data_IF_843302166257
#
_entry.id   IF_843302166257
#
_cell.length_a   1.000
_cell.length_b   1.000
_cell.length_c   1.000
_cell.angle_alpha   90.00
_cell.angle_beta   90.00
_cell.angle_gamma   90.00
#
_symmetry.space_group_name_H-M   'P 1'
#
loop_
_entity.id
_entity.type
_entity.pdbx_description
1 polymer ?
#
# COMPACT_ATOMS: atom_id res chain seq x y z
N UNK A 1 15.12 -20.92 2.19
CA UNK A 1 14.89 -20.06 3.71
C UNK A 1 14.09 -18.94 3.53
N UNK A 2 13.09 -18.27 4.23
CA UNK A 2 12.62 -17.43 4.09
C UNK A 2 13.64 -16.36 4.24
N UNK A 3 12.70 -15.11 3.59
CA UNK A 3 13.61 -13.70 2.80
C UNK A 3 13.22 -13.02 4.18
N UNK A 4 14.18 -12.39 5.11
CA UNK A 4 14.47 -12.02 6.68
C UNK A 4 15.05 -10.31 5.92
N UNK A 5 15.05 -9.76 7.55
CA UNK A 5 15.47 -8.68 7.05
C UNK A 5 16.86 -8.36 7.50
N UNK A 6 17.58 -9.43 8.54
CA UNK A 6 18.94 -9.90 8.70
C UNK A 6 19.35 -10.74 7.14
N UNK A 7 18.70 -10.94 6.67
CA UNK A 7 19.37 -11.56 5.41
C UNK A 7 19.51 -10.61 4.50
N UNK A 8 18.15 -9.49 3.89
CA UNK A 8 18.70 -8.56 3.14
C UNK A 8 19.53 -7.85 3.19
N UNK A 9 19.88 -7.59 4.88
CA UNK A 9 20.90 -6.68 4.78
C UNK A 9 22.15 -7.35 4.79
N UNK A 10 22.26 -8.43 4.71
CA UNK A 10 23.73 -9.21 4.67
C UNK A 10 23.80 -9.66 3.14
N UNK A 11 22.89 -9.99 2.18
CA UNK A 11 22.88 -10.61 0.85
C UNK A 11 22.56 -9.91 0.32
N UNK A 12 21.72 -8.48 0.22
CA UNK A 12 20.89 -7.75 -0.81
C UNK A 12 21.24 -6.40 -1.07
N UNK A 13 21.13 -5.52 0.52
CA UNK A 13 21.12 -4.75 0.77
C UNK A 13 22.83 -4.13 0.20
N UNK A 14 24.02 -4.44 0.38
CA UNK A 14 25.35 -4.43 -0.27
C UNK A 14 25.43 -4.33 -1.74
N UNK A 15 24.53 -4.82 -2.56
CA UNK A 15 24.65 -5.13 -3.88
C UNK A 15 23.46 -3.83 -4.20
N UNK A 16 22.22 -3.95 -4.01
CA UNK A 16 21.63 -2.56 -4.10
C UNK A 16 22.62 -1.41 -3.96
N UNK A 17 22.86 -1.10 -2.84
CA UNK A 17 24.04 0.29 -2.57
C UNK A 17 25.01 0.41 -3.32
N UNK A 18 26.15 -0.37 -3.87
CA UNK A 18 27.09 -0.45 -4.94
C UNK A 18 26.60 -0.40 -6.20
N UNK A 19 24.97 -1.19 -6.65
CA UNK A 19 24.10 -0.60 -7.68
C UNK A 19 24.19 0.78 -7.83
N UNK A 20 23.17 1.25 -6.85
CA UNK A 20 22.91 3.28 -6.31
C UNK A 20 24.48 4.12 -7.07
N UNK A 21 25.36 3.48 -5.87
CA UNK A 21 27.14 4.30 -6.05
C UNK A 21 27.74 4.31 -7.15
N UNK A 22 27.17 2.82 -8.07
CA UNK A 22 27.87 3.16 -9.47
C UNK A 22 27.04 4.06 -10.17
N UNK A 23 25.94 4.46 -10.06
CA UNK A 23 24.78 5.44 -10.48
C UNK A 23 24.00 4.74 -11.25
N UNK A 24 23.44 3.93 -11.17
CA UNK A 24 22.31 2.65 -11.12
C UNK A 24 21.50 3.96 -11.25
N UNK A 25 20.56 3.32 -12.55
CA UNK A 25 19.02 4.59 -12.46
C UNK A 25 18.44 4.15 -11.48
N UNK A 26 17.62 4.73 -10.83
CA UNK A 26 16.22 3.94 -10.44
C UNK A 26 16.52 2.48 -9.70
N UNK A 27 17.34 2.09 -8.77
CA UNK A 27 17.66 0.63 -8.21
C UNK A 27 16.29 0.30 -7.58
N UNK A 28 16.03 -0.84 -7.15
CA UNK A 28 14.82 -1.44 -6.93
C UNK A 28 14.77 -2.55 -5.72
N UNK A 29 14.59 -2.68 -5.25
CA UNK A 29 14.63 -4.68 -4.77
C UNK A 29 12.70 -4.42 -4.73
N UNK A 30 12.26 -5.96 -5.00
CA UNK A 30 11.14 -6.19 -4.96
C UNK A 30 11.14 -7.92 -4.00
N UNK A 31 10.05 -8.06 -3.15
CA UNK A 31 9.85 -9.69 -2.57
C UNK A 31 9.11 -10.11 -3.62
N UNK A 32 9.24 -11.48 -3.90
CA UNK A 32 8.60 -12.69 -5.18
C UNK A 32 8.44 -13.65 -3.83
N UNK A 33 7.03 -14.55 -4.74
CA UNK A 33 6.68 -15.64 -4.27
C UNK A 33 6.47 -17.09 -4.84
N UNK A 34 6.18 -16.50 -6.82
CA UNK A 34 5.84 -17.31 -7.41
C UNK A 34 6.88 -18.84 -7.51
N UNK A 35 7.29 -19.81 -7.85
CA UNK A 35 8.39 -20.75 -6.96
C UNK A 35 9.06 -20.49 -6.19
N UNK A 36 8.55 -20.07 -4.87
CA UNK A 36 9.23 -19.97 -3.57
C UNK A 36 9.46 -18.42 -3.73
N UNK A 37 9.88 -18.29 -2.16
CA UNK A 37 10.64 -16.71 -2.05
C UNK A 37 11.98 -16.43 -2.60
N UNK A 38 12.00 -15.57 -2.83
CA UNK A 38 13.11 -14.54 -3.39
C UNK A 38 12.83 -13.36 -3.58
N UNK A 39 13.92 -12.43 -4.04
CA UNK A 39 14.43 -10.75 -4.02
C UNK A 39 14.33 -10.97 -5.85
N UNK A 40 14.17 -9.94 -6.42
CA UNK A 40 14.30 -8.99 -7.90
C UNK A 40 15.44 -8.25 -7.13
N UNK A 41 16.02 -7.61 -7.90
CA UNK A 41 17.14 -6.97 -8.25
C UNK A 41 16.71 -6.03 -9.31
N UNK A 42 16.39 -5.02 -9.49
CA UNK A 42 16.11 -4.48 -10.78
C UNK A 42 16.59 -3.12 -10.70
N UNK A 43 17.20 -2.72 -12.13
CA UNK A 43 17.49 -1.12 -12.26
C UNK A 43 16.54 -0.52 -14.06
N UNK A 44 16.33 0.43 -13.60
CA UNK A 44 15.92 1.26 -15.11
C UNK A 44 16.35 0.88 -16.29
N UNK A 45 16.38 0.56 -17.10
CA UNK A 45 17.25 0.46 -18.75
C UNK A 45 18.33 1.84 -18.43
N UNK A 46 19.00 1.74 -18.68
CA UNK A 46 20.58 3.16 -18.90
C UNK A 46 20.90 3.06 -20.59
N UNK A 47 20.19 2.37 -21.54
CA UNK A 47 20.37 2.51 -23.07
C UNK A 47 20.41 3.89 -22.92
N UNK A 48 21.54 4.56 -23.71
CA UNK A 48 21.92 5.60 -23.82
C UNK A 48 22.31 6.94 -22.89
N UNK A 49 22.54 6.40 -21.50
CA UNK A 49 22.80 7.24 -20.20
C UNK A 49 24.75 6.74 -20.47
N UNK A 50 25.26 8.02 -20.31
CA UNK A 50 27.09 7.70 -20.30
C UNK A 50 27.53 7.35 -18.80
N UNK A 51 28.01 5.68 -19.20
CA UNK A 51 28.80 5.00 -18.40
C UNK A 51 27.98 3.16 -17.97
N UNK A 52 26.66 3.60 -18.91
CA UNK A 52 26.11 2.08 -19.54
C UNK A 52 25.09 1.86 -18.42
N UNK A 53 24.60 0.29 -18.79
CA UNK A 53 23.74 0.00 -17.70
C UNK A 53 24.70 -0.93 -16.51
N UNK A 54 23.98 -1.12 -15.16
CA UNK A 54 24.51 -2.46 -15.24
C UNK A 54 24.89 -3.37 -15.44
N UNK A 55 26.56 -3.99 -15.05
CA UNK A 55 26.89 -5.09 -15.77
C UNK A 55 26.68 -6.22 -14.58
N UNK A 56 25.04 -6.96 -15.25
CA UNK A 56 24.05 -7.53 -14.55
C UNK A 56 24.72 -9.20 -14.54
N UNK A 57 25.84 -9.56 -15.42
CA UNK A 57 26.44 -10.74 -15.30
C UNK A 57 27.58 -10.73 -14.05
N UNK A 58 27.97 -9.68 -14.25
CA UNK A 58 29.15 -9.68 -13.27
C UNK A 58 28.22 -9.19 -11.49
N UNK A 59 26.86 -8.25 -11.37
CA UNK A 59 26.47 -8.36 -10.39
C UNK A 59 25.49 -9.85 -10.24
N UNK A 60 25.24 -10.70 -11.00
CA UNK A 60 24.80 -12.23 -10.86
C UNK A 60 26.13 -13.19 -10.39
N UNK A 61 27.42 -13.01 -10.48
CA UNK A 61 28.46 -13.98 -10.12
C UNK A 61 28.68 -13.16 -8.72
N UNK A 62 28.17 -12.18 -8.43
CA UNK A 62 29.35 -11.57 -7.08
C UNK A 62 27.93 -11.84 -5.99
N UNK A 63 26.31 -12.42 -6.50
CA UNK A 63 25.18 -12.60 -5.59
C UNK A 63 25.63 -13.92 -4.87
N UNK A 64 25.36 -14.23 -3.45
CA UNK A 64 25.34 -15.57 -2.37
C UNK A 64 24.12 -15.44 -2.11
N UNK A 65 23.13 -16.62 -2.02
CA UNK A 65 22.11 -16.63 -0.86
C UNK A 65 22.43 -16.90 0.59
N UNK A 66 23.99 -17.37 0.63
CA UNK A 66 24.58 -17.52 2.07
C UNK A 66 23.89 -19.50 2.17
N UNK A 67 23.95 -19.93 3.43
CA UNK A 67 24.08 -21.47 3.51
C UNK A 67 22.84 -21.62 3.86
N UNK A 68 22.30 -22.38 2.76
CA UNK A 68 20.84 -22.96 3.17
C UNK A 68 20.70 -23.83 4.73
N UNK A 69 20.04 -23.28 5.71
CA UNK A 69 19.27 -23.99 7.21
C UNK A 69 18.72 -24.71 7.08
N UNK A 70 19.28 -26.66 6.80
CA UNK A 70 18.17 -27.45 6.52
C UNK A 70 17.01 -27.78 7.31
N UNK A 71 16.34 -27.22 8.75
CA UNK A 71 15.81 -27.15 9.66
C UNK A 71 14.71 -26.15 9.70
N UNK A 72 15.06 -25.08 8.61
CA UNK A 72 14.23 -24.01 7.84
C UNK A 72 14.09 -24.22 6.57
N UNK A 73 14.83 -25.03 5.94
CA UNK A 73 14.08 -25.27 4.54
C UNK A 73 12.55 -25.08 3.81
N UNK A 74 11.88 -24.39 3.41
CA UNK A 74 11.17 -25.07 3.01
C UNK A 74 10.98 -26.38 1.97
N UNK A 75 9.83 -27.45 2.29
CA UNK A 75 9.39 -28.00 1.20
C UNK A 75 8.72 -27.75 0.61
N UNK A 76 8.50 -28.05 -0.61
CA UNK A 76 7.34 -28.28 -1.82
C UNK A 76 6.01 -27.95 -0.94
N UNK A 77 5.68 -29.33 -0.50
CA UNK A 77 4.67 -29.29 0.56
C UNK A 77 4.17 -28.34 0.92
N UNK A 78 5.10 -28.31 2.16
CA UNK A 78 4.76 -26.42 2.79
C UNK A 78 4.71 -25.73 2.64
N UNK A 79 4.99 -25.25 1.01
CA UNK A 79 4.78 -24.11 0.24
C UNK A 79 3.50 -23.95 -0.17
N UNK A 80 3.08 -25.12 -0.97
CA UNK A 80 2.20 -24.97 -1.63
C UNK A 80 0.61 -24.63 -1.00
N UNK A 81 0.34 -24.88 0.12
CA UNK A 81 -1.15 -24.30 0.63
C UNK A 81 -0.55 -22.90 0.83
N UNK A 82 0.42 -22.33 1.15
CA UNK A 82 1.41 -20.72 1.34
C UNK A 82 0.66 -20.23 -0.71
N UNK A 83 1.55 -20.70 -1.17
CA UNK A 83 1.50 -20.51 -2.61
C UNK A 83 -0.42 -20.39 -3.27
N UNK A 84 -0.91 -21.48 -3.00
CA UNK A 84 -2.14 -21.19 -3.35
C UNK A 84 -3.30 -20.18 -2.45
N UNK A 85 -3.05 -19.96 -1.84
CA UNK A 85 -3.63 -18.47 -0.95
C UNK A 85 -3.22 -17.36 -1.96
N UNK A 86 -1.58 -17.03 -2.08
CA UNK A 86 -1.20 -16.07 -2.81
C UNK A 86 -1.68 -16.05 -4.13
N UNK A 87 -2.18 -17.00 -4.94
CA UNK A 87 -2.37 -17.27 -6.06
C UNK A 87 -3.81 -16.55 -6.00
N UNK A 88 -4.67 -17.59 -5.22
CA UNK A 88 -6.35 -16.90 -5.17
C UNK A 88 -5.94 -15.28 -4.70
N UNK A 89 -5.43 -14.61 -4.09
CA UNK A 89 -5.81 -13.34 -3.33
C UNK A 89 -4.95 -12.40 -4.62
N UNK A 90 -3.69 -12.87 -5.58
CA UNK A 90 -3.03 -12.43 -6.19
C UNK A 90 -3.62 -12.67 -7.70
N UNK A 91 -4.79 -13.43 -8.12
CA UNK A 91 -5.47 -13.98 -8.78
C UNK A 91 -3.83 -13.94 -9.97
N UNK A 92 -2.94 -15.07 -9.40
CA UNK A 92 -2.34 -15.45 -10.12
C UNK A 92 -2.47 -17.29 -10.28
N UNK A 93 -2.36 -17.58 -11.75
CA UNK A 93 -2.23 -19.02 -11.68
C UNK A 93 -1.35 -19.94 -11.48
N UNK A 94 -1.82 -21.06 -11.11
CA UNK A 94 -0.50 -22.35 -10.93
C UNK A 94 -0.36 -22.41 -12.57
N UNK A 95 0.76 -22.87 -12.92
CA UNK A 95 1.73 -24.00 -11.69
C UNK A 95 2.77 -22.66 -10.83
N UNK A 96 2.38 -23.34 -9.41
CA UNK A 96 3.63 -23.04 -8.25
C UNK A 96 4.24 -23.76 -7.61
N UNK A 97 4.78 -24.50 -8.53
CA UNK A 97 5.48 -25.63 -8.29
C UNK A 97 7.04 -25.71 -9.43
N UNK A 98 7.78 -26.67 -9.84
CA UNK A 98 8.69 -26.33 -8.55
C UNK A 98 8.93 -25.37 -8.01
N UNK A 99 9.50 -25.83 -7.06
CA UNK A 99 10.40 -24.41 -6.03
C UNK A 99 11.73 -24.40 -6.66
N UNK A 100 12.43 -23.10 -6.59
CA UNK A 100 13.39 -22.88 -7.22
C UNK A 100 14.71 -23.47 -6.05
N UNK A 101 15.80 -23.73 -6.69
CA UNK A 101 16.73 -24.13 -5.99
C UNK A 101 17.22 -22.93 -5.09
N UNK A 102 17.62 -23.28 -3.67
CA UNK A 102 18.56 -22.18 -3.07
C UNK A 102 19.49 -21.82 -3.44
N UNK A 103 19.89 -20.23 -3.91
CA UNK A 103 20.75 -19.57 -4.46
C UNK A 103 20.93 -19.36 -5.63
N UNK A 104 19.95 -19.84 -6.18
CA UNK A 104 19.54 -19.93 -7.95
C UNK A 104 19.78 -18.30 -8.17
N UNK A 105 20.34 -17.88 -9.25
CA UNK A 105 20.08 -16.56 -9.82
C UNK A 105 19.63 -16.71 -11.43
N UNK A 106 18.87 -15.96 -11.68
CA UNK A 106 18.02 -15.67 -12.80
C UNK A 106 17.62 -14.49 -13.35
N UNK A 107 18.22 -14.80 -14.08
CA UNK A 107 18.01 -13.16 -15.74
C UNK A 107 16.18 -12.85 -15.78
N UNK A 108 15.66 -11.70 -14.97
CA UNK A 108 14.57 -11.69 -15.12
C UNK A 108 14.58 -10.88 -16.92
N UNK A 109 13.82 -11.23 -17.59
CA UNK A 109 13.62 -10.45 -18.53
C UNK A 109 12.66 -9.30 -18.46
N UNK A 110 12.49 -8.18 -19.08
CA UNK A 110 11.33 -6.95 -19.04
C UNK A 110 10.17 -7.56 -19.11
N UNK A 111 9.11 -7.10 -18.60
CA UNK A 111 7.82 -7.97 -18.58
C UNK A 111 7.53 -9.36 -18.80
N UNK A 112 8.23 -9.91 -18.26
CA UNK A 112 8.54 -11.69 -17.66
C UNK A 112 8.52 -12.31 -16.42
N UNK A 113 7.18 -10.95 -16.01
CA UNK A 113 6.79 -11.16 -14.32
C UNK A 113 5.94 -12.60 -14.84
N UNK A 114 6.13 -13.38 -14.45
CA UNK A 114 5.59 -14.80 -14.23
C UNK A 114 4.17 -14.85 -13.34
N UNK A 115 3.02 -14.51 -13.54
CA UNK A 115 1.89 -15.28 -13.17
C UNK A 115 1.06 -13.77 -12.67
N UNK A 116 1.61 -12.97 -12.61
CA UNK A 116 0.88 -11.58 -12.14
C UNK A 116 -0.30 -10.87 -13.50
N UNK A 117 -1.16 -11.12 -12.84
CA UNK A 117 -2.27 -10.32 -13.36
C UNK A 117 -1.88 -9.41 -14.57
N UNK A 118 -2.43 -8.96 -15.51
CA UNK A 118 -2.11 -7.95 -16.63
C UNK A 118 -2.45 -6.48 -15.72
N UNK A 119 -1.17 -6.33 -15.22
CA UNK A 119 -1.03 -4.83 -14.88
C UNK A 119 -0.81 -4.11 -15.73
N UNK A 120 -1.75 -3.14 -16.12
CA UNK A 120 -2.19 -2.13 -17.19
C UNK A 120 -0.25 -1.23 -17.35
N UNK A 121 0.47 -1.71 -18.55
CA UNK A 121 1.67 -1.53 -18.64
C UNK A 121 2.75 0.16 -18.58
N UNK A 122 1.57 0.83 -18.68
CA UNK A 122 1.49 2.11 -18.60
C UNK A 122 1.79 2.47 -16.95
N UNK A 123 1.98 1.78 -16.16
CA UNK A 123 1.96 1.79 -14.40
C UNK A 123 3.27 1.83 -14.50
N UNK A 124 4.35 0.89 -15.02
CA UNK A 124 5.69 -0.01 -14.74
C UNK A 124 6.59 1.65 -14.69
N UNK A 125 6.32 2.50 -15.37
CA UNK A 125 7.19 3.50 -15.36
C UNK A 125 7.17 4.51 -13.90
N UNK A 126 5.68 4.50 -13.78
CA UNK A 126 5.57 4.89 -12.82
C UNK A 126 6.15 4.24 -11.13
N UNK A 127 6.10 3.11 -11.20
CA UNK A 127 6.27 2.14 -10.23
C UNK A 127 7.79 2.16 -10.24
N UNK A 128 8.80 2.37 -11.25
CA UNK A 128 9.56 2.22 -11.55
C UNK A 128 10.53 3.21 -11.39
N UNK A 129 10.31 4.70 -11.17
CA UNK A 129 10.29 5.99 -10.71
C UNK A 129 10.71 6.17 -9.58
N UNK A 130 9.06 5.58 -8.34
CA UNK A 130 8.76 5.70 -7.48
C UNK A 130 9.41 5.07 -6.08
N UNK A 131 9.20 3.54 -6.90
CA UNK A 131 10.51 2.23 -6.19
C UNK A 131 11.99 2.31 -6.15
N UNK A 132 12.50 3.47 -7.24
CA UNK A 132 13.83 3.63 -6.71
C UNK A 132 13.70 4.59 -6.21
N UNK A 133 13.20 5.93 -5.84
CA UNK A 133 12.91 6.88 -4.89
C UNK A 133 12.75 6.18 -3.45
N UNK A 134 11.91 5.48 -3.14
CA UNK A 134 11.55 4.58 -2.01
C UNK A 134 12.95 4.17 -1.95
N UNK A 135 13.73 3.41 -2.57
CA UNK A 135 14.94 2.70 -2.19
C UNK A 135 15.99 3.20 -1.24
N UNK A 136 16.36 3.88 -1.19
CA UNK A 136 17.58 4.42 -0.20
C UNK A 136 16.75 4.30 1.49
N UNK A 137 15.00 5.12 1.45
CA UNK A 137 14.30 4.15 2.53
C UNK A 137 14.51 3.09 3.30
N UNK A 138 14.11 2.17 1.98
CA UNK A 138 13.75 1.01 2.16
C UNK A 138 15.56 0.36 3.07
N UNK A 139 16.25 0.56 2.23
CA UNK A 139 17.64 -0.21 2.34
C UNK A 139 17.98 0.26 3.92
N UNK A 140 17.69 1.47 4.26
CA UNK A 140 18.10 1.86 5.70
C UNK A 140 17.02 0.99 6.72
N UNK A 141 15.80 0.94 6.37
CA UNK A 141 14.78 0.11 7.33
C UNK A 141 15.61 -0.90 7.19
N UNK A 142 15.57 -1.48 6.18
CA UNK A 142 16.40 -3.15 6.67
C UNK A 142 17.67 -3.17 7.47
N UNK A 143 18.34 -2.58 7.13
CA UNK A 143 19.97 -2.21 8.37
C UNK A 143 19.07 -2.03 9.64
N UNK A 144 18.28 -1.28 9.98
CA UNK A 144 17.71 -0.78 11.12
C UNK A 144 17.10 -1.97 11.38
N UNK A 145 15.92 -2.74 11.13
CA UNK A 145 15.50 -4.21 11.63
C UNK A 145 16.21 -4.80 11.72
N UNK A 146 17.74 -4.99 10.86
CA UNK A 146 18.57 -6.28 11.54
C UNK A 146 19.18 -5.62 12.77
N UNK A 147 19.80 -4.83 12.89
CA UNK A 147 20.66 -3.95 13.71
C UNK A 147 20.11 -3.89 14.87
N UNK A 148 18.61 -3.45 15.18
CA UNK A 148 18.21 -2.80 16.58
C UNK A 148 16.81 -3.19 16.55
N UNK A 149 16.82 -5.11 17.21
CA UNK A 149 15.42 -6.29 17.76
C UNK A 149 14.52 -5.10 18.50
N UNK A 150 13.28 -5.43 18.50
CA UNK A 150 12.22 -4.61 18.10
C UNK A 150 11.68 -3.49 17.52
N UNK A 151 12.88 -3.13 16.64
CA UNK A 151 12.39 -1.51 16.16
C UNK A 151 11.40 -1.85 15.54
N UNK A 152 10.71 -2.57 14.89
CA UNK A 152 9.71 -2.92 13.93
C UNK A 152 8.50 -2.03 14.12
N UNK A 153 7.77 -1.67 15.20
CA UNK A 153 6.88 -0.75 15.60
C UNK A 153 7.12 0.63 14.92
N UNK A 154 8.55 1.36 15.08
CA UNK A 154 8.45 2.38 15.55
C UNK A 154 9.04 2.53 13.95
N UNK A 155 9.88 1.48 13.25
CA UNK A 155 10.40 1.98 12.23
C UNK A 155 8.86 1.77 10.96
N UNK A 156 8.25 0.57 11.15
CA UNK A 156 7.09 0.71 10.11
C UNK A 156 5.85 2.62 10.66
N UNK A 157 5.88 2.75 11.70
CA UNK A 157 5.21 3.95 12.35
C UNK A 157 6.05 5.44 11.23
N UNK A 158 6.90 5.58 11.47
CA UNK A 158 7.62 6.32 10.75
C UNK A 158 7.32 6.51 9.23
N UNK A 159 7.74 5.11 8.80
CA UNK A 159 7.27 5.35 6.98
C UNK A 159 5.64 5.77 6.93
N UNK A 160 4.82 4.79 7.92
CA UNK A 160 3.81 5.35 7.43
C UNK A 160 2.95 6.92 7.70
N UNK A 161 3.15 7.09 8.84
CA UNK A 161 3.08 9.02 8.85
C UNK A 161 4.10 9.43 7.89
N UNK A 162 5.32 9.07 7.35
CA UNK A 162 5.74 9.94 6.15
C UNK A 162 4.71 9.53 4.87
N UNK A 163 3.92 8.90 4.73
CA UNK A 163 3.40 8.47 3.83
C UNK A 163 1.78 8.92 3.93
N UNK A 164 0.97 9.06 4.93
CA UNK A 164 0.24 9.99 5.11
C UNK A 164 0.08 11.54 5.04
N UNK A 165 1.52 12.03 5.69
CA UNK A 165 2.11 13.16 5.33
C UNK A 165 2.21 13.99 4.02
N UNK A 166 2.05 13.29 2.90
CA UNK A 166 2.15 13.61 1.56
C UNK A 166 0.81 13.84 1.04
N UNK A 167 0.15 13.84 1.64
CA UNK A 167 -1.69 14.05 1.69
C UNK A 167 -1.43 15.92 1.52
N UNK A 168 -1.90 16.21 0.44
CA UNK A 168 -1.88 18.05 0.41
C UNK A 168 -2.18 18.81 1.37
N UNK A 169 -3.45 18.67 1.68
CA UNK A 169 -3.88 19.25 3.58
C UNK A 169 -3.36 18.72 4.61
N UNK A 170 -1.98 17.55 4.43
CA UNK A 170 -1.28 17.22 5.43
C UNK A 170 -1.67 16.08 6.42
N UNK A 171 -0.83 15.35 6.88
CA UNK A 171 -1.39 14.04 8.24
C UNK A 171 -2.22 13.97 8.34
N UNK A 172 -3.26 15.62 8.94
CA UNK A 172 -4.50 14.60 9.40
C UNK A 172 -5.42 14.40 8.80
N UNK A 173 -5.43 14.64 7.26
CA UNK A 173 -6.04 14.06 6.32
C UNK A 173 -5.53 13.04 5.44
N UNK A 174 -4.30 12.63 5.58
CA UNK A 174 -3.53 11.72 4.93
C UNK A 174 -3.80 10.14 5.56
N UNK A 175 -4.40 10.55 7.16
CA UNK A 175 -4.05 9.57 7.66
C UNK A 175 -5.56 8.63 7.07
N UNK A 176 -6.37 9.31 6.51
CA UNK A 176 -8.22 8.77 5.91
C UNK A 176 -7.56 7.84 5.11
N UNK A 177 -6.71 7.60 4.39
CA UNK A 177 -6.72 6.26 3.28
C UNK A 177 -6.09 5.12 4.37
N UNK A 178 -4.62 5.18 5.25
CA UNK A 178 -4.61 4.02 6.38
C UNK A 178 -5.75 3.53 6.84
N UNK A 179 -6.83 4.64 7.61
CA UNK A 179 -7.92 4.35 8.11
C UNK A 179 -9.18 3.89 6.91
N UNK A 180 -9.19 4.06 5.81
CA UNK A 180 -9.94 3.37 4.48
C UNK A 180 -9.24 1.94 4.74
N UNK A 181 -8.28 1.71 4.61
CA UNK A 181 -7.65 0.41 4.19
C UNK A 181 -8.07 -1.10 4.99
N UNK A 182 -7.75 -0.45 6.62
CA UNK A 182 -7.75 -0.76 7.81
C UNK A 182 -9.85 -1.03 7.78
N UNK A 183 -10.27 -0.29 7.80
CA UNK A 183 -11.87 -0.54 7.72
C UNK A 183 -12.49 -1.49 6.91
N UNK A 184 -12.04 -1.36 5.54
CA UNK A 184 -12.21 -2.53 4.61
C UNK A 184 -11.55 -3.61 4.97
N UNK A 185 -10.53 -4.03 5.09
CA UNK A 185 -10.22 -4.95 6.18
C UNK A 185 -11.09 -5.66 7.38
N UNK A 186 -11.01 -5.13 7.87
CA UNK A 186 -12.18 -5.16 8.95
C UNK A 186 -13.55 -5.50 8.60
N UNK A 187 -14.08 -4.86 7.72
CA UNK A 187 -15.04 -5.18 6.85
C UNK A 187 -15.49 -6.40 6.35
N UNK A 188 -14.11 -6.60 5.37
CA UNK A 188 -13.86 -8.08 5.03
C UNK A 188 -13.80 -9.20 6.02
N UNK A 189 -13.17 -9.09 6.52
CA UNK A 189 -12.87 -10.23 8.25
C UNK A 189 -14.39 -10.46 8.69
N UNK A 190 -15.00 -9.28 8.98
CA UNK A 190 -16.39 -9.37 10.07
C UNK A 190 -17.35 -10.85 9.76
N UNK A 191 -17.09 -11.47 8.88
CA UNK A 191 -17.89 -12.61 8.93
C UNK A 191 -17.16 -14.02 9.53
N UNK A 192 -15.96 -13.90 9.49
CA UNK A 192 -15.30 -15.05 9.95
C UNK A 192 -14.52 -14.43 11.55
N UNK A 193 -14.14 -13.18 11.83
CA UNK A 193 -13.44 -12.53 13.05
C UNK A 193 -13.54 -11.42 12.77
N UNK A 194 -14.33 -10.39 14.52
CA UNK A 194 -13.69 -9.32 14.59
C UNK A 194 -11.85 -9.41 15.34
N UNK A 195 -11.23 -8.33 14.74
CA UNK A 195 -9.53 -8.58 15.27
C UNK A 195 -9.42 -7.11 16.01
N UNK A 196 -10.44 -6.42 16.21
CA UNK A 196 -10.74 -4.81 16.39
C UNK A 196 -10.48 -4.81 17.91
N UNK A 197 -11.02 -5.64 18.98
CA UNK A 197 -10.22 -5.74 20.51
C UNK A 197 -8.64 -6.25 20.90
N UNK A 198 -8.20 -6.93 19.20
CA UNK A 198 -6.82 -7.27 19.35
C UNK A 198 -5.83 -5.88 18.98
N UNK A 199 -6.63 -5.34 17.52
CA UNK A 199 -5.70 -3.95 17.85
C UNK A 199 -5.78 -3.48 18.71
N UNK A 200 -6.46 -2.69 19.21
CA UNK A 200 -7.10 -1.78 20.52
C UNK A 200 -6.05 -2.18 21.27
N UNK A 201 -5.92 -3.70 22.30
CA UNK A 201 -5.06 -4.38 23.30
C UNK A 201 -3.37 -3.70 22.70
N UNK A 202 -2.90 -4.07 21.79
CA UNK A 202 -1.61 -4.05 21.25
C UNK A 202 -1.31 -2.39 20.94
N UNK A 203 -2.30 -1.75 20.52
CA UNK A 203 -1.92 -0.06 20.27
C UNK A 203 -2.04 0.49 21.73
N UNK A 204 -2.70 0.03 22.85
CA UNK A 204 -2.47 0.33 24.26
C UNK A 204 -1.25 0.27 24.32
N UNK A 205 -0.30 -1.15 24.32
CA UNK A 205 1.26 -1.49 24.27
C UNK A 205 2.14 -0.36 23.59
N UNK A 206 1.84 0.01 22.75
CA UNK A 206 2.69 0.26 21.22
C UNK A 206 2.71 1.97 21.59
N UNK A 207 1.20 2.77 22.28
CA UNK A 207 1.22 4.27 22.28
C UNK A 207 2.28 5.02 22.54
N UNK A 208 3.01 4.48 23.52
CA UNK A 208 4.14 5.88 23.46
C UNK A 208 5.28 5.87 22.73
N UNK A 209 5.29 4.90 22.32
CA UNK A 209 6.52 4.96 20.64
C UNK A 209 5.48 5.26 19.50
N UNK A 210 4.54 5.27 19.13
CA UNK A 210 3.80 5.68 18.11
C UNK A 210 2.92 7.26 18.51
N UNK A 211 2.57 7.98 19.18
CA UNK A 211 2.85 9.19 19.73
C UNK A 211 3.98 9.99 19.45
N UNK A 212 4.84 9.38 19.91
CA UNK A 212 6.13 10.01 19.78
C UNK A 212 6.43 10.05 18.24
N UNK A 213 6.21 9.07 17.07
CA UNK A 213 6.75 9.43 15.89
C UNK A 213 5.22 10.80 15.37
N UNK A 214 4.84 10.93 16.07
CA UNK A 214 3.44 11.49 15.30
C UNK A 214 4.08 12.59 15.64
N UNK A 215 3.98 13.26 17.20
CA UNK A 215 4.19 14.65 17.76
C UNK A 215 5.76 14.94 17.16
N UNK A 216 6.78 14.16 16.98
CA UNK A 216 8.31 14.30 16.22
C UNK A 216 7.76 14.86 15.12
N UNK A 217 7.25 14.30 13.88
CA UNK A 217 6.29 14.87 12.89
C UNK A 217 5.89 16.43 13.07
N UNK A 218 5.42 15.96 13.77
CA UNK A 218 4.61 17.73 13.38
C UNK A 218 5.31 18.95 14.40
N UNK A 219 5.80 18.26 15.25
CA UNK A 219 7.33 19.04 15.44
C UNK A 219 8.52 19.71 14.52
N UNK A 220 8.19 19.04 13.64
CA UNK A 220 9.29 19.25 12.34
C UNK A 220 10.40 17.93 13.00
N UNK A 221 10.76 17.80 13.92
CA UNK A 221 11.92 16.93 14.13
C UNK A 221 11.61 15.54 13.45
N UNK A 222 12.44 14.92 13.12
CA UNK A 222 12.37 13.43 12.45
C UNK A 222 14.03 12.61 12.66
N UNK A 223 13.85 11.22 12.81
CA UNK A 223 14.76 10.46 12.55
C UNK A 223 15.37 10.55 11.41
N UNK A 224 16.42 9.99 11.21
CA UNK A 224 17.27 9.59 9.68
C UNK A 224 16.43 8.81 8.90
N UNK A 225 16.32 7.84 9.60
CA UNK A 225 14.97 6.71 9.10
C UNK A 225 13.74 7.56 8.33
N UNK A 226 12.99 8.24 9.23
CA UNK A 226 12.06 8.96 9.19
C UNK A 226 12.20 10.10 7.82
N UNK A 227 13.11 10.93 7.97
CA UNK A 227 13.50 11.62 6.83
C UNK A 227 13.84 11.24 5.30
N UNK A 228 14.20 9.83 5.12
CA UNK A 228 15.00 9.49 4.38
C UNK A 228 13.10 8.91 3.61
N UNK A 229 12.10 8.46 4.58
CA UNK A 229 10.97 7.82 3.85
C UNK A 229 10.25 9.23 3.49
N UNK A 230 10.47 10.37 4.01
CA UNK A 230 9.45 11.47 3.64
C UNK A 230 10.51 12.21 2.31
N UNK A 231 11.53 12.02 2.15
CA UNK A 231 12.57 12.38 1.19
C UNK A 231 11.74 11.39 -0.59
N UNK A 232 12.10 10.27 0.17
CA UNK A 232 11.54 9.32 -1.48
C UNK A 232 10.10 9.64 -1.72
N UNK A 233 9.44 9.28 -0.67
CA UNK A 233 7.83 9.57 -0.95
C UNK A 233 7.31 10.77 -1.13
N UNK A 234 8.08 12.00 -1.09
CA UNK A 234 7.87 13.42 -1.69
C UNK A 234 8.40 14.01 -3.09
N UNK A 235 9.60 12.72 -3.31
CA UNK A 235 9.47 12.70 -4.72
C UNK A 235 8.75 11.83 -5.68
N UNK A 236 8.51 10.83 -4.98
CA UNK A 236 7.57 9.82 -5.89
C UNK A 236 5.75 10.81 -5.37
N UNK A 237 5.56 11.41 -4.74
CA UNK A 237 4.18 12.41 -4.96
C UNK A 237 4.52 13.65 -5.98
N UNK A 238 5.50 14.06 -5.84
CA UNK A 238 5.64 14.95 -6.94
C UNK A 238 5.70 14.69 -8.30
N UNK A 239 6.43 13.06 -8.96
CA UNK A 239 6.45 12.88 -10.08
C UNK A 239 5.43 12.42 -10.47
N UNK A 240 4.73 11.82 -9.60
CA UNK A 240 3.06 11.18 -9.60
C UNK A 240 2.28 12.35 -9.82
N UNK A 241 2.24 13.83 -9.51
CA UNK A 241 1.16 14.46 -9.57
C UNK A 241 2.10 15.60 -10.70
N UNK A 242 2.92 15.79 -11.20
CA UNK A 242 3.26 15.78 -12.38
C UNK A 242 2.58 14.76 -13.78
N UNK A 243 2.59 14.23 -13.46
CA UNK A 243 1.85 12.76 -14.00
C UNK A 243 0.43 12.97 -14.27
N UNK A 244 -0.33 13.13 -13.05
CA UNK A 244 -1.53 13.61 -13.31
C UNK A 244 -1.78 14.92 -13.73
N UNK A 245 -0.56 15.64 -13.89
CA UNK A 245 -1.43 17.05 -14.85
C UNK A 245 -1.06 17.29 -15.67
N UNK A 246 -0.13 16.11 -16.47
CA UNK A 246 0.04 15.77 -17.89
C UNK A 246 -1.15 15.18 -18.30
N UNK A 247 -1.91 14.54 -17.68
CA UNK A 247 -3.47 13.23 -17.99
C UNK A 247 -2.28 11.91 -18.00
N UNK A 248 -1.51 11.55 -18.21
CA UNK A 248 -0.72 10.91 -18.44
C UNK A 248 -1.17 9.19 -17.21
N UNK A 249 -1.51 10.13 -15.97
CA UNK A 249 -2.15 9.25 -14.70
C UNK A 249 -3.34 9.74 -14.48
N UNK A 250 -4.81 8.96 -14.73
CA UNK A 250 -5.63 9.45 -14.14
C UNK A 250 -6.50 8.34 -13.29
N UNK A 251 -7.83 8.89 -12.41
CA UNK A 251 -7.95 7.57 -11.76
C UNK A 251 -9.18 6.22 -13.08
N UNK A 252 -9.05 6.55 -13.93
CA UNK A 252 -9.65 5.35 -15.05
C UNK A 252 -8.60 4.72 -15.10
N UNK A 253 -7.57 5.30 -15.81
CA UNK A 253 -5.96 4.42 -16.19
C UNK A 253 -6.02 3.19 -14.45
N UNK A 254 -6.16 3.92 -13.37
CA UNK A 254 -5.96 2.85 -12.00
C UNK A 254 -7.06 1.93 -11.90
N UNK A 255 -8.19 2.59 -12.67
CA UNK A 255 -9.62 1.66 -12.04
C UNK A 255 -9.60 0.60 -13.42
N UNK A 256 -9.24 0.67 -14.57
CA UNK A 256 -9.13 -0.25 -15.06
C UNK A 256 -8.08 -1.13 -15.22
N UNK A 257 -6.65 -0.78 -14.48
CA UNK A 257 -5.67 -1.92 -13.97
C UNK A 257 -6.70 -3.27 -13.04
N UNK A 258 -7.54 -2.77 -12.76
CA UNK A 258 -7.76 -4.16 -11.45
C UNK A 258 -9.65 -4.00 -11.98
N UNK A 259 -9.57 -4.05 -13.40
CA UNK A 259 -11.09 -3.98 -14.61
C UNK A 259 -11.04 -5.28 -14.22
N UNK A 260 -12.23 -6.57 -14.80
CA UNK A 260 -12.12 -7.62 -14.86
C UNK A 260 -11.10 -8.60 -14.11
N UNK A 261 -10.55 -7.96 -12.84
CA UNK A 261 -10.27 -9.41 -11.90
C UNK A 261 -11.62 -10.16 -11.13
N UNK A 262 -11.40 -11.55 -11.23
CA UNK A 262 -12.40 -12.03 -10.76
C UNK A 262 -12.34 -12.57 -9.38
N UNK A 263 -13.33 -11.35 -8.12
CA UNK A 263 -13.37 -11.57 -6.84
C UNK A 263 -14.34 -12.32 -6.29
N UNK A 264 -15.15 -13.27 -7.15
CA UNK A 264 -16.16 -14.03 -6.46
C UNK A 264 -15.28 -14.80 -5.15
N UNK A 265 -13.87 -15.29 -5.37
CA UNK A 265 -13.64 -16.27 -4.31
C UNK A 265 -12.51 -15.55 -3.43
N UNK A 266 -12.61 -14.32 -3.46
CA UNK A 266 -11.77 -13.46 -2.18
C UNK A 266 -12.05 -12.58 -1.09
N UNK A 267 -13.09 -13.76 -0.77
CA UNK A 267 -13.31 -13.59 0.89
C UNK A 267 -12.47 -14.33 1.86
N UNK A 268 -12.47 -13.80 3.07
CA UNK A 268 -11.75 -14.21 4.09
C UNK A 268 -11.55 -15.58 4.54
N UNK A 269 -10.40 -16.62 4.89
CA UNK A 269 -9.93 -17.47 5.30
C UNK A 269 -11.50 -17.93 5.80
N UNK A 270 -11.92 -19.16 5.38
CA UNK A 270 -13.09 -19.77 5.93
C UNK A 270 -13.92 -19.41 5.53
N UNK A 271 -14.50 -18.48 5.03
CA UNK A 271 -15.25 -17.82 4.06
C UNK A 271 -15.36 -17.39 2.78
N UNK A 272 -14.44 -17.91 1.71
CA UNK A 272 -13.53 -17.66 0.65
C UNK A 272 -14.81 -17.10 -0.45
N UNK A 273 -15.96 -17.84 -0.39
CA UNK A 273 -17.07 -16.46 -1.27
C UNK A 273 -17.84 -15.59 -0.56
N UNK A 274 -17.66 -15.46 0.67
CA UNK A 274 -18.28 -14.61 1.44
C UNK A 274 -17.65 -13.02 1.20
N UNK A 275 -17.90 -12.41 -0.48
CA UNK A 275 -16.75 -11.05 -0.81
C UNK A 275 -17.95 -9.83 -0.62
N UNK A 276 -17.08 -8.66 -0.18
CA UNK A 276 -17.81 -7.66 -0.16
C UNK A 276 -18.97 -6.90 -0.84
N UNK A 277 -20.53 -6.90 -0.56
CA UNK A 277 -21.08 -6.71 -1.41
C UNK A 277 -21.45 -4.85 -1.91
N UNK A 278 -21.19 -4.41 -3.04
CA UNK A 278 -21.41 -3.13 -3.33
C UNK A 278 -19.88 -2.56 -3.88
N UNK A 279 -20.48 -1.28 -4.07
CA UNK A 279 -18.91 -0.56 -4.85
C UNK A 279 -17.46 -0.16 -3.71
N UNK A 280 -18.53 -0.06 -2.35
CA UNK A 280 -17.31 0.45 -1.14
C UNK A 280 -17.62 -0.66 -0.01
N UNK A 281 -16.48 -0.61 1.23
CA UNK A 281 -16.72 -1.54 2.03
C UNK A 281 -18.22 -0.45 3.08
N UNK A 282 -18.71 -1.63 3.43
CA UNK A 282 -19.60 -1.82 4.42
C UNK A 282 -19.36 -1.11 5.81
N UNK A 283 -18.51 -0.16 6.07
CA UNK A 283 -17.93 0.27 7.36
C UNK A 283 -18.45 1.43 8.00
N UNK A 284 -18.41 2.14 9.18
CA UNK A 284 -19.08 3.38 9.38
C UNK A 284 -17.71 4.30 8.64
N UNK A 285 -16.67 4.32 8.51
CA UNK A 285 -15.86 5.08 8.24
C UNK A 285 -16.18 5.46 6.59
N UNK A 286 -16.72 4.85 5.91
CA UNK A 286 -17.03 4.12 4.22
C UNK A 286 -18.27 5.09 4.01
N UNK A 287 -19.19 4.53 4.86
CA UNK A 287 -20.24 5.27 5.15
C UNK A 287 -20.21 7.10 5.34
N UNK A 288 -19.51 7.24 6.50
CA UNK A 288 -19.57 8.81 6.55
C UNK A 288 -18.74 9.73 5.61
N UNK A 289 -17.84 8.85 5.03
CA UNK A 289 -17.14 9.18 4.12
C UNK A 289 -17.74 9.50 2.81
N UNK A 290 -18.62 8.85 2.32
CA UNK A 290 -19.77 8.80 1.20
C UNK A 290 -21.01 9.72 1.07
N UNK A 291 -21.41 10.03 2.80
CA UNK A 291 -22.50 11.33 2.72
C UNK A 291 -21.91 12.10 2.61
N UNK A 292 -20.72 12.57 3.27
CA UNK A 292 -20.48 13.54 3.26
C UNK A 292 -19.82 14.13 1.84
N UNK A 293 -19.80 13.04 1.02
CA UNK A 293 -19.72 13.06 -0.47
C UNK A 293 -18.45 13.26 -1.08
N UNK A 294 -17.54 12.89 -0.49
CA UNK A 294 -15.75 13.24 -0.21
C UNK A 294 -15.43 12.31 -1.82
N UNK A 295 -15.88 10.95 -2.10
CA UNK A 295 -16.00 10.15 -3.07
C UNK A 295 -16.75 10.17 -4.36
N UNK A 296 -17.54 11.44 -4.53
CA UNK A 296 -18.58 11.51 -5.36
C UNK A 296 -17.83 11.95 -6.78
N UNK A 297 -17.10 12.77 -6.41
CA UNK A 297 -16.36 13.77 -7.72
C UNK A 297 -14.82 13.77 -6.88
N UNK A 298 -13.96 12.93 -6.57
CA UNK A 298 -12.55 13.01 -6.36
C UNK A 298 -11.44 13.48 -7.05
N UNK A 299 -10.74 14.84 -6.56
CA UNK A 299 -9.99 15.42 -7.37
C UNK A 299 -9.03 14.55 -8.11
N UNK A 300 -8.55 15.21 -9.41
CA UNK A 300 -7.60 14.15 -10.30
C UNK A 300 -5.92 14.04 -9.38
N UNK A 301 -5.70 15.13 -8.20
CA UNK A 301 -4.57 14.85 -7.44
C UNK A 301 -4.99 13.36 -6.91
N UNK A 302 -5.82 12.78 -6.31
CA UNK A 302 -6.05 11.66 -5.85
C UNK A 302 -5.64 10.30 -6.35
N UNK A 303 -5.23 10.46 -7.81
CA UNK A 303 -4.95 9.24 -8.65
C UNK A 303 -2.84 9.49 -7.83
N UNK A 304 -2.63 10.11 -7.89
CA UNK A 304 -0.90 10.45 -7.49
C UNK A 304 -1.01 9.70 -6.37
N UNK A 305 -2.07 10.19 -5.18
CA UNK A 305 -1.81 9.74 -3.74
C UNK A 305 -2.35 8.14 -3.51
N UNK A 306 -3.36 7.92 -4.23
CA UNK A 306 -3.57 6.22 -4.29
C UNK A 306 -2.51 5.52 -5.18
N UNK A 307 -2.03 5.96 -6.20
CA UNK A 307 -0.92 5.43 -6.75
C UNK A 307 0.40 4.97 -5.67
N UNK A 308 0.83 5.89 -5.26
CA UNK A 308 1.75 6.58 -4.39
C UNK A 308 1.49 4.98 -2.74
N UNK A 309 0.49 5.20 -2.52
CA UNK A 309 0.17 4.15 -1.07
C UNK A 309 0.10 3.06 -1.41
N UNK A 310 -0.29 2.46 -3.11
CA UNK A 310 -0.33 0.73 -3.35
C UNK A 310 1.19 1.20 -3.69
N UNK A 311 2.07 1.54 -4.45
CA UNK A 311 3.43 1.37 -4.36
C UNK A 311 4.14 1.47 -3.26
N UNK A 312 3.93 2.18 -2.20
CA UNK A 312 4.17 1.65 -0.76
C UNK A 312 4.11 0.10 -0.19
N UNK A 313 2.85 -0.07 -0.52
CA UNK A 313 2.61 -1.05 0.10
C UNK A 313 2.95 -2.82 -0.53
N UNK A 314 3.12 -2.08 -1.31
CA UNK A 314 4.09 -3.19 -2.38
C UNK A 314 5.39 -3.19 -1.63
N UNK A 315 6.09 -2.84 -1.22
CA UNK A 315 7.38 -2.60 -0.35
C UNK A 315 7.27 -3.30 1.08
N UNK A 316 5.99 -3.74 1.33
CA UNK A 316 5.88 -3.81 3.09
C UNK A 316 6.66 -5.17 2.90
N UNK A 317 5.99 -6.38 2.09
CA UNK A 317 7.04 -7.39 2.13
C UNK A 317 8.15 -7.69 1.99
N UNK A 318 8.60 -6.93 1.70
CA UNK A 318 10.61 -7.16 1.61
C UNK A 318 10.57 -6.65 3.18
N UNK A 319 10.00 -5.50 3.72
CA UNK A 319 10.45 -5.55 5.01
C UNK A 319 9.50 -6.82 6.15
N UNK A 320 9.44 -7.46 5.57
CA UNK A 320 8.80 -8.81 6.06
C UNK A 320 7.24 -8.92 7.14
N UNK A 321 6.91 -7.48 6.67
CA UNK A 321 5.32 -6.82 6.91
C UNK A 321 4.25 -8.00 6.61
N UNK A 322 3.87 -9.21 7.61
CA UNK A 322 2.72 -9.11 7.01
C UNK A 322 1.31 -8.76 6.89
N UNK A 323 0.74 -9.02 6.09
CA UNK A 323 -0.88 -8.41 5.65
C UNK A 323 -1.18 -8.00 7.66
N UNK A 324 -1.37 -8.68 8.05
CA UNK A 324 -2.00 -8.08 9.33
C UNK A 324 -1.10 -7.12 10.19
N UNK A 325 0.54 -6.97 10.36
CA UNK A 325 1.18 -5.78 10.72
C UNK A 325 0.46 -4.90 10.02
N UNK A 326 0.69 -5.05 8.67
CA UNK A 326 -0.16 -3.57 7.54
C UNK A 326 -1.35 -3.11 8.17
N UNK A 327 -2.10 -3.86 8.43
CA UNK A 327 -3.73 -3.27 8.79
C UNK A 327 -3.67 -2.75 9.94
N UNK A 328 -2.69 -3.44 10.62
CA UNK A 328 -2.34 -2.93 12.54
C UNK A 328 -1.75 -1.68 12.28
N UNK A 329 -1.01 -1.80 11.67
CA UNK A 329 -0.11 -0.40 11.75
C UNK A 329 -0.75 0.83 11.17
N UNK A 330 -1.92 0.43 9.91
CA UNK A 330 -2.97 1.61 9.16
C UNK A 330 -4.02 2.00 10.49
N UNK A 331 -4.75 1.08 11.29
CA UNK A 331 -5.15 1.15 12.47
C UNK A 331 -4.71 1.95 13.75
N UNK A 332 -3.33 1.59 13.99
CA UNK A 332 -2.56 2.37 15.06
C UNK A 332 -2.18 4.05 14.80
N UNK A 333 -2.07 4.09 13.18
CA UNK A 333 -1.36 5.86 12.90
C UNK A 333 -2.90 6.44 13.03
N UNK A 334 -3.28 5.53 12.01
CA UNK A 334 -4.81 6.82 12.03
C UNK A 334 -5.41 7.37 13.53
N UNK A 335 -5.18 5.99 14.71
CA UNK A 335 -6.08 6.19 16.17
C UNK A 335 -4.79 6.90 16.73
N UNK A 336 -4.29 6.78 16.62
CA UNK A 336 -2.41 8.05 17.07
C UNK A 336 -2.99 9.56 16.34
N UNK A 337 -3.02 9.44 15.23
CA UNK A 337 -3.02 10.88 14.94
C UNK A 337 -4.33 11.58 15.48
N UNK A 338 -5.87 11.11 15.47
CA UNK A 338 -6.75 11.32 16.22
C UNK A 338 -6.45 12.12 17.31
N UNK A 339 -5.88 10.91 18.76
CA UNK A 339 -5.47 11.24 19.84
C UNK A 339 -4.84 12.24 20.10
N UNK A 340 -3.58 12.38 18.97
CA UNK A 340 -2.67 13.78 18.98
C UNK A 340 -3.49 15.01 18.70
N UNK A 341 -3.79 15.04 17.87
CA UNK A 341 -4.69 16.31 17.20
C UNK A 341 -5.80 16.48 17.83
N UNK A 342 -6.17 16.07 19.08
CA UNK A 342 -7.15 16.11 19.68
C UNK A 342 -8.74 16.03 19.21
N UNK A 343 -8.85 15.81 18.23
CA UNK A 343 -9.69 15.95 17.14
C UNK A 343 -9.84 14.36 15.92
N UNK A 344 -11.36 13.90 16.00
CA UNK A 344 -11.71 13.06 15.73
C UNK A 344 -11.52 12.89 14.23
N UNK A 345 -11.58 11.73 13.49
CA UNK A 345 -11.84 12.00 11.77
C UNK A 345 -13.22 12.23 11.84
N UNK A 346 -14.18 11.99 12.22
CA UNK A 346 -15.55 12.06 12.54
C UNK A 346 -15.70 13.78 12.44
N UNK A 347 -15.63 14.42 13.26
CA UNK A 347 -15.19 16.01 13.30
C UNK A 347 -14.30 16.67 12.03
N UNK A 348 -13.27 15.86 11.55
CA UNK A 348 -12.54 16.46 10.52
C UNK A 348 -13.20 16.44 9.43
N UNK A 349 -14.07 15.40 8.94
CA UNK A 349 -15.04 15.23 7.62
C UNK A 349 -16.05 15.82 8.32
N UNK A 350 -16.71 16.31 9.49
CA UNK A 350 -17.76 17.10 9.19
C UNK A 350 -17.52 18.82 9.10
N UNK A 351 -16.22 19.36 9.66
CA UNK A 351 -15.81 20.54 9.24
C UNK A 351 -15.33 21.22 7.79
N UNK A 352 -15.40 19.70 6.85
CA UNK A 352 -15.32 20.08 5.23
C UNK A 352 -16.18 20.08 4.82
N UNK A 353 -17.60 19.33 5.37
CA UNK A 353 -18.55 18.96 4.35
C UNK A 353 -19.43 20.68 4.41
N UNK A 354 -19.65 20.95 3.31
CA UNK A 354 -20.66 22.47 3.07
C UNK A 354 -21.46 22.06 3.44
N UNK A 355 -22.09 23.28 4.42
CA UNK A 355 -23.20 23.10 5.04
C UNK A 355 -24.31 23.78 4.21
N UNK A 356 -24.47 22.46 2.80
CA UNK A 356 -25.53 22.43 1.68
C UNK A 356 -26.49 22.00 1.46
N UNK A 357 -26.55 20.45 2.15
CA UNK A 357 -27.70 19.20 1.60
C UNK A 357 -28.28 19.24 3.12
N UNK A 358 -28.86 19.83 3.65
CA UNK A 358 -29.83 20.07 4.91
C UNK A 358 -30.98 20.24 4.15
N UNK A 359 -31.39 19.38 3.56
CA UNK A 359 -32.35 19.17 2.35
C UNK A 359 -33.60 20.21 3.10
N UNK A 360 -34.05 21.52 2.36
CA UNK A 360 -35.13 21.88 2.76
C UNK A 360 -36.35 21.01 2.34
N UNK A 361 -36.95 20.92 3.28
CA UNK A 361 -38.55 20.01 2.67
C UNK A 361 -39.60 21.06 2.44
N UNK A 362 -39.28 21.27 1.05
CA UNK A 362 -40.39 21.98 0.84
C UNK A 362 -42.00 21.99 1.60
N UNK A 363 -42.14 22.82 2.05
CA UNK A 363 -43.97 22.66 2.60
C UNK A 363 -44.34 22.33 1.46
N UNK A 364 -45.09 20.98 1.92
CA UNK A 364 -46.16 20.83 1.01
C UNK A 364 -47.15 21.62 0.71
N UNK A 365 -47.32 22.18 -0.47
CA UNK A 365 -48.52 22.95 -0.99
C UNK A 365 -50.24 22.57 -0.27
N UNK A 366 -50.23 23.35 1.16
CA UNK A 366 -51.66 23.92 1.51
C UNK A 366 -53.03 23.66 0.72
N UNK A 367 -53.42 22.21 0.37
CA UNK A 367 -54.84 22.10 -0.31
C UNK A 367 -55.56 23.23 0.40
N UNK A 368 -56.10 24.16 -0.59
CA UNK A 368 -57.49 24.99 -0.52
C UNK A 368 -58.71 24.69 -1.33
N UNK A 369 -59.81 24.77 -1.01
CA UNK A 369 -60.96 24.31 -1.16
C UNK A 369 -61.63 24.67 -2.33
N UNK A 370 -61.95 23.90 -3.15
CA UNK A 370 -63.54 23.31 -3.60
C UNK A 370 -63.73 25.11 -4.45
N UNK A 371 -63.62 24.68 -5.65
CA UNK A 371 -64.93 25.56 -6.55
C UNK A 371 -65.11 24.65 -7.87
N UNK A 372 -65.81 23.85 -8.26
CA UNK A 372 -66.66 23.25 -9.43
C UNK A 372 -67.40 23.79 -9.90
N UNK A 373 -68.39 24.50 -11.18
CA UNK A 373 -68.01 23.42 -12.62
C UNK A 373 -67.92 23.95 -13.53
N UNK A 374 -68.57 23.36 -14.41
CA UNK A 374 -68.56 23.62 -16.13
C UNK A 374 -67.16 23.73 -16.92
N UNK A 375 -66.47 23.34 -17.79
CA UNK A 375 -67.85 22.71 -18.91
C UNK A 375 -66.92 22.05 -20.17
N UNK A 376 -66.79 20.95 -20.82
CA UNK A 376 -67.05 20.63 -22.07
C UNK A 376 -66.02 20.87 -23.38
N UNK A 377 -66.07 19.24 -23.79
CA UNK A 377 -65.25 19.16 -25.23
C UNK A 377 -64.10 19.10 -25.08
N UNK A 378 -63.37 18.27 -25.78
CA UNK A 378 -63.37 17.12 -26.75
C UNK A 378 -62.34 16.07 -26.61
#
# INVERSE_FOLDING_TARGET
MPVTPAWLARYVVPVARALNEAGAPAVQLRRGWLHGPHVDILARDATGIPGGGPDWDAVARGLTAGPLDPPRALTEETYLGQAREFGRLEAVQPPYLPLREHGAVERIEPGGRDGAAARDPRLDRFRAVVHGALTPALLRTVDDLAGVPGSGTLRLAEAFVALADTHTLGLGYGVFSPRSHVEAFLAWAAPTKDVRPVFARRLAEDAPALRRVVEERLSGEVSATAAAWRTGLAYGAGALESAVAAGTLTLDLLDGATAGLDRSEMGPPGATTVVPRGEQPDSDFHRTVGEAGVTSAPSPWFASFRLLTNLFYEQLPLLTVSPMQRYYTCFAVAETVDEVLGVSWRERIAANTPAGNASSAAPAPSAAPGTAPEGALR
#
